data_IF_172773959969
#
_entry.id   IF_172773959969
#
_cell.length_a   1.000
_cell.length_b   1.000
_cell.length_c   1.000
_cell.angle_alpha   90.00
_cell.angle_beta   90.00
_cell.angle_gamma   90.00
#
_symmetry.space_group_name_H-M   'P 1'
#
loop_
_entity.id
_entity.type
_entity.pdbx_description
1 polymer ?
#
# COMPACT_ATOMS: atom_id res chain seq x y z
N UNK A 1 14.32 21.19 28.32
CA UNK A 1 13.26 22.01 27.69
C UNK A 1 13.48 21.56 26.24
N UNK A 2 12.81 20.25 25.91
CA UNK A 2 12.50 19.58 24.63
C UNK A 2 11.36 19.78 24.04
N UNK A 3 11.46 20.78 22.59
CA UNK A 3 11.05 20.85 21.75
C UNK A 3 10.19 19.42 20.89
N UNK A 4 8.95 18.99 21.09
CA UNK A 4 8.10 18.30 20.21
C UNK A 4 7.97 18.82 18.71
N UNK A 5 8.47 18.34 17.62
CA UNK A 5 8.72 18.39 16.54
C UNK A 5 7.24 17.66 16.02
N UNK A 6 6.29 18.50 16.18
CA UNK A 6 4.74 18.09 15.53
C UNK A 6 5.16 17.62 13.57
N UNK A 7 5.36 15.83 13.73
CA UNK A 7 5.52 16.19 11.81
C UNK A 7 3.83 16.42 11.66
N UNK A 8 3.72 17.27 10.55
CA UNK A 8 2.22 17.79 10.01
C UNK A 8 1.94 16.43 9.15
N UNK A 9 0.98 15.34 9.55
CA UNK A 9 0.92 14.56 8.62
C UNK A 9 -0.42 15.18 7.49
N UNK A 10 0.21 15.96 6.79
CA UNK A 10 -0.79 16.47 5.49
C UNK A 10 -0.97 14.83 4.55
N UNK A 11 -2.34 14.64 5.08
CA UNK A 11 -3.04 13.67 4.01
C UNK A 11 -2.86 14.11 2.64
N UNK A 12 -1.85 13.76 1.82
CA UNK A 12 -1.83 13.67 0.24
C UNK A 12 -2.95 13.37 -0.28
N UNK A 13 -4.33 13.93 -0.59
CA UNK A 13 -5.28 13.66 -1.16
C UNK A 13 -5.00 13.47 -2.91
N UNK A 14 -5.48 12.45 -3.02
CA UNK A 14 -4.85 12.24 -4.67
C UNK A 14 -5.72 13.45 -5.66
N UNK A 15 -4.91 13.94 -6.81
CA UNK A 15 -5.37 15.17 -7.15
C UNK A 15 -6.57 14.46 -8.08
N UNK A 16 -7.72 15.39 -8.03
CA UNK A 16 -9.11 15.40 -9.09
C UNK A 16 -8.75 15.48 -10.45
N UNK A 17 -9.71 15.01 -11.10
CA UNK A 17 -9.62 14.82 -12.58
C UNK A 17 -9.87 16.01 -13.14
N UNK A 18 -10.11 17.08 -12.75
CA UNK A 18 -9.99 18.12 -13.19
C UNK A 18 -7.76 18.47 -13.37
N UNK A 19 -7.83 18.53 -11.78
CA UNK A 19 -6.23 19.07 -11.54
C UNK A 19 -6.00 17.67 -12.26
N UNK A 20 -5.88 16.77 -13.02
CA UNK A 20 -4.97 16.14 -13.79
C UNK A 20 -4.84 16.08 -15.21
N UNK A 21 -6.29 16.74 -15.54
CA UNK A 21 -6.67 17.30 -16.92
C UNK A 21 -5.51 18.82 -16.93
N UNK A 22 -5.64 19.36 -16.16
CA UNK A 22 -4.50 20.74 -16.41
C UNK A 22 -3.37 20.32 -16.27
N UNK A 23 -2.95 19.14 -15.49
CA UNK A 23 -1.38 18.78 -15.48
C UNK A 23 -0.92 18.28 -17.31
N UNK A 24 -2.16 17.49 -17.47
CA UNK A 24 -1.68 16.93 -19.25
C UNK A 24 -1.70 18.30 -19.56
N UNK A 25 -2.60 19.52 -19.92
CA UNK A 25 -2.44 20.43 -20.98
C UNK A 25 -0.56 21.41 -20.63
N UNK A 26 -0.48 21.06 -19.00
CA UNK A 26 1.17 21.63 -19.13
C UNK A 26 2.20 20.77 -19.12
N UNK A 27 2.13 19.33 -19.82
CA UNK A 27 3.17 18.43 -19.82
C UNK A 27 2.96 18.71 -21.15
N UNK A 28 1.90 18.79 -22.12
CA UNK A 28 1.71 18.51 -23.57
C UNK A 28 2.60 20.26 -23.77
N UNK A 29 2.38 21.52 -23.05
CA UNK A 29 2.77 22.70 -23.42
C UNK A 29 4.49 22.50 -23.47
N UNK A 30 4.64 21.62 -22.62
CA UNK A 30 5.94 21.03 -22.52
C UNK A 30 6.74 20.27 -23.29
N UNK A 31 5.95 19.81 -24.54
CA UNK A 31 6.22 18.37 -25.47
C UNK A 31 6.00 16.82 -25.00
N UNK A 32 5.40 16.78 -23.87
CA UNK A 32 5.50 15.50 -22.88
C UNK A 32 4.12 14.82 -23.46
N UNK A 33 3.53 13.71 -23.98
CA UNK A 33 2.42 13.45 -24.18
C UNK A 33 2.88 12.15 -23.11
N UNK A 34 1.84 12.65 -21.48
CA UNK A 34 1.74 11.69 -20.51
C UNK A 34 0.60 10.88 -20.61
N UNK A 35 -0.17 10.74 -21.44
CA UNK A 35 -0.88 9.60 -21.86
C UNK A 35 -0.45 8.32 -22.75
N UNK A 36 1.04 8.60 -23.84
CA UNK A 36 1.94 8.63 -24.37
C UNK A 36 2.44 7.47 -23.28
N UNK A 37 3.16 8.47 -22.02
CA UNK A 37 4.19 7.08 -21.40
C UNK A 37 3.37 6.44 -20.79
N UNK A 38 1.91 6.99 -20.14
CA UNK A 38 1.02 5.93 -19.31
C UNK A 38 0.69 4.65 -20.36
N UNK A 39 0.86 4.78 -21.77
CA UNK A 39 0.08 3.59 -22.46
C UNK A 39 1.27 3.20 -22.98
N UNK A 40 2.47 3.20 -22.48
CA UNK A 40 3.15 2.31 -22.71
C UNK A 40 3.45 0.87 -22.67
N UNK A 41 3.05 0.29 -23.78
CA UNK A 41 3.29 -1.24 -23.80
C UNK A 41 4.19 -2.04 -23.31
N UNK A 42 5.35 -1.65 -22.64
CA UNK A 42 6.54 -2.74 -22.10
C UNK A 42 5.93 -2.13 -20.62
N UNK A 43 5.14 -1.22 -20.35
CA UNK A 43 4.52 -1.27 -18.62
C UNK A 43 3.81 -1.96 -17.80
N UNK A 44 4.11 -3.50 -18.36
CA UNK A 44 4.25 -4.96 -17.43
C UNK A 44 4.77 -4.66 -16.18
N UNK A 45 6.09 -4.11 -15.98
CA UNK A 45 7.13 -4.27 -14.84
C UNK A 45 6.41 -2.93 -13.89
N UNK A 46 6.33 -2.93 -12.63
CA UNK A 46 6.47 -2.21 -11.46
C UNK A 46 7.94 -1.94 -11.03
N UNK A 47 8.13 -0.59 -11.05
CA UNK A 47 9.56 -0.38 -10.75
C UNK A 47 9.72 -0.26 -8.91
N UNK A 48 10.14 -0.68 -8.13
CA UNK A 48 10.21 -0.19 -7.16
C UNK A 48 11.22 0.82 -6.41
N UNK A 49 10.47 1.80 -5.74
CA UNK A 49 11.49 2.46 -5.19
C UNK A 49 12.76 1.67 -4.21
N UNK A 50 14.15 2.17 -4.15
CA UNK A 50 14.88 1.35 -3.34
C UNK A 50 14.01 1.04 -1.78
N UNK A 51 13.89 2.43 -1.18
CA UNK A 51 12.96 2.32 -0.10
C UNK A 51 12.12 1.67 0.70
N UNK A 52 11.03 0.97 -0.61
CA UNK A 52 9.96 0.41 -0.49
C UNK A 52 10.29 -1.20 -0.56
N UNK A 53 11.79 -1.69 -0.59
CA UNK A 53 12.08 -3.21 -1.30
C UNK A 53 12.11 -3.94 0.29
N UNK A 54 12.66 -3.12 1.25
CA UNK A 54 12.25 -4.20 2.03
C UNK A 54 11.36 -4.70 2.83
N UNK A 55 9.60 -3.13 2.56
CA UNK A 55 8.39 -3.48 2.93
C UNK A 55 7.44 -4.30 1.67
N UNK A 56 8.19 -4.13 1.03
CA UNK A 56 7.60 -4.98 -0.59
C UNK A 56 7.66 -6.81 -0.17
N UNK A 57 9.28 -6.99 0.08
CA UNK A 57 10.03 -8.31 0.64
C UNK A 57 9.05 -9.05 1.50
N UNK A 58 8.92 -8.22 2.48
CA UNK A 58 8.27 -8.72 3.82
C UNK A 58 6.68 -8.84 3.77
N UNK A 59 6.06 -7.91 2.65
CA UNK A 59 4.41 -8.22 2.93
C UNK A 59 4.79 -8.82 2.10
N UNK A 60 5.44 -9.33 0.90
CA UNK A 60 4.93 -10.55 -0.32
C UNK A 60 5.07 -11.97 0.69
N UNK A 61 5.42 -11.90 2.00
CA UNK A 61 5.79 -13.37 2.67
C UNK A 61 4.90 -13.80 3.75
N UNK A 62 4.37 -12.99 4.45
CA UNK A 62 3.05 -12.84 5.65
C UNK A 62 1.90 -12.64 4.84
N UNK A 63 1.53 -12.79 3.86
CA UNK A 63 0.23 -12.50 3.00
C UNK A 63 -0.67 -14.12 3.76
N UNK A 64 -0.40 -15.00 4.13
CA UNK A 64 -0.52 -16.57 4.60
C UNK A 64 -0.64 -16.06 6.41
N UNK A 65 -0.57 -15.20 6.56
CA UNK A 65 -0.25 -15.19 8.84
C UNK A 65 -1.63 -13.93 8.87
N UNK A 66 -2.69 -14.53 8.08
CA UNK A 66 -3.84 -13.59 8.93
C UNK A 66 -4.46 -14.36 10.07
N UNK A 67 -4.96 -13.46 10.96
CA UNK A 67 -5.80 -13.63 11.89
C UNK A 67 -7.29 -13.96 11.84
N UNK A 68 -7.97 -14.95 11.27
CA UNK A 68 -9.86 -14.97 10.93
C UNK A 68 -10.51 -14.74 12.35
N UNK A 69 -11.84 -14.44 12.23
CA UNK A 69 -12.63 -14.66 13.34
C UNK A 69 -14.00 -14.78 12.77
N UNK A 70 -14.50 -14.86 14.01
CA UNK A 70 -16.43 -15.21 13.63
C UNK A 70 -16.85 -16.39 12.88
N UNK A 71 -17.92 -16.57 12.72
CA UNK A 71 -18.33 -18.16 11.63
C UNK A 71 -18.11 -17.62 10.74
N UNK A 72 -18.10 -16.36 9.85
CA UNK A 72 -17.78 -16.60 8.33
C UNK A 72 -16.03 -16.65 8.22
N UNK A 73 -15.25 -16.72 9.52
CA UNK A 73 -13.69 -17.13 8.98
C UNK A 73 -13.28 -15.74 8.59
N UNK A 74 -13.78 -14.15 8.63
CA UNK A 74 -13.44 -13.30 8.24
C UNK A 74 -11.72 -12.73 8.49
N UNK A 75 -11.18 -12.16 7.78
CA UNK A 75 -9.71 -11.50 8.09
C UNK A 75 -9.94 -10.54 9.12
N UNK A 76 -9.28 -10.08 10.23
CA UNK A 76 -9.17 -9.52 10.90
C UNK A 76 -7.98 -8.78 11.39
N UNK A 77 -6.63 -9.01 10.81
CA UNK A 77 -5.14 -8.49 10.73
C UNK A 77 -4.56 -9.50 10.73
N UNK A 78 -3.25 -9.48 10.19
CA UNK A 78 -1.81 -10.09 10.15
C UNK A 78 -1.62 -10.47 11.27
N UNK A 79 -0.93 -11.41 11.84
CA UNK A 79 -0.10 -12.01 13.17
C UNK A 79 0.87 -11.60 13.54
N UNK A 80 1.39 -10.41 13.85
CA UNK A 80 2.53 -9.91 13.89
C UNK A 80 3.55 -10.60 14.32
N UNK A 81 3.27 -11.20 15.73
CA UNK A 81 4.17 -12.34 16.24
C UNK A 81 4.70 -13.33 15.05
N UNK A 82 4.17 -14.04 13.65
CA UNK A 82 4.46 -14.69 13.19
C UNK A 82 5.11 -13.41 11.81
N UNK A 83 4.74 -12.30 11.87
CA UNK A 83 5.60 -11.40 10.83
C UNK A 83 6.91 -10.87 11.60
N UNK A 84 6.98 -10.63 12.44
CA UNK A 84 8.86 -10.42 13.53
C UNK A 84 8.94 -12.01 13.01
N UNK A 85 8.84 -13.20 13.05
CA UNK A 85 9.61 -14.41 12.66
C UNK A 85 9.93 -13.87 11.21
N UNK A 86 9.14 -13.70 10.72
CA UNK A 86 9.59 -13.73 8.91
C UNK A 86 10.33 -12.62 8.71
N UNK A 87 10.03 -11.57 9.07
CA UNK A 87 11.04 -10.26 9.29
C UNK A 87 12.94 -10.83 9.67
N UNK A 88 12.75 -11.42 10.79
CA UNK A 88 13.75 -12.27 11.34
C UNK A 88 14.77 -13.15 10.23
N UNK A 89 13.59 -14.00 10.03
CA UNK A 89 13.88 -15.77 9.45
C UNK A 89 14.86 -14.84 7.73
N UNK A 90 14.55 -13.15 7.27
CA UNK A 90 14.72 -12.54 6.27
C UNK A 90 15.70 -11.70 6.41
N UNK A 91 16.70 -12.20 8.12
CA UNK A 91 17.68 -10.77 8.09
C UNK A 91 17.36 -9.09 8.11
N UNK A 92 15.84 -9.20 7.67
CA UNK A 92 15.35 -7.79 8.15
C UNK A 92 14.48 -7.06 9.18
N UNK A 93 15.77 -6.61 10.11
CA UNK A 93 14.78 -6.10 11.08
C UNK A 93 13.41 -5.60 11.40
N UNK A 94 12.76 -5.39 11.81
CA UNK A 94 11.14 -5.02 12.40
C UNK A 94 10.97 -3.94 12.80
N UNK A 95 11.85 -2.82 11.79
CA UNK A 95 12.14 -1.51 12.36
C UNK A 95 11.05 -0.66 12.69
N UNK A 96 10.47 0.57 13.50
CA UNK A 96 9.29 1.04 13.37
C UNK A 96 8.78 1.36 11.85
N UNK A 97 9.66 2.20 11.23
CA UNK A 97 9.46 2.60 10.11
C UNK A 97 8.63 1.24 9.17
N UNK A 98 9.30 -0.17 9.04
CA UNK A 98 8.75 -1.20 8.52
C UNK A 98 7.36 -1.61 9.01
N UNK A 99 7.30 -1.84 10.40
CA UNK A 99 6.08 -2.13 11.20
C UNK A 99 4.79 -1.03 10.71
N UNK A 100 5.56 0.20 10.04
CA UNK A 100 3.84 1.35 9.88
C UNK A 100 4.13 0.88 8.38
N UNK A 101 5.00 0.65 7.47
CA UNK A 101 4.81 0.26 6.16
C UNK A 101 4.19 -0.84 5.83
N UNK A 102 3.97 -1.95 7.01
CA UNK A 102 3.36 -3.30 6.52
C UNK A 102 1.75 -2.95 7.38
N UNK A 103 1.86 -2.29 8.19
CA UNK A 103 0.51 -1.88 8.94
C UNK A 103 -0.42 -1.01 7.50
N UNK A 104 0.52 -0.30 6.99
CA UNK A 104 -0.49 0.26 5.87
C UNK A 104 -1.27 -0.46 4.54
N UNK A 105 0.08 -1.53 4.11
CA UNK A 105 -0.26 -2.51 3.57
C UNK A 105 -1.27 -3.41 4.23
N UNK A 106 -1.62 -3.87 5.37
CA UNK A 106 -2.50 -4.56 5.90
C UNK A 106 -4.21 -3.77 6.44
N UNK A 107 -3.55 -1.94 6.34
CA UNK A 107 -5.04 -1.86 5.94
C UNK A 107 -6.12 -1.70 5.17
N UNK A 108 -5.04 -1.24 3.89
CA UNK A 108 -5.65 -1.26 2.42
C UNK A 108 -6.33 -2.73 2.12
N UNK A 109 -5.63 -4.04 2.75
CA UNK A 109 -5.81 -5.44 2.48
C UNK A 109 -7.43 -5.83 3.06
N UNK A 110 -7.69 -4.90 4.65
CA UNK A 110 -8.25 -5.44 5.28
C UNK A 110 -9.68 -5.12 4.10
N UNK A 111 -9.34 -3.38 3.58
CA UNK A 111 -10.52 -2.69 2.75
C UNK A 111 -10.98 -3.64 2.41
N UNK A 112 -9.90 -3.95 1.20
CA UNK A 112 -10.38 -4.84 -0.27
C UNK A 112 -10.88 -6.34 0.19
N UNK A 113 -10.78 -6.73 1.55
CA UNK A 113 -11.43 -7.90 1.81
C UNK A 113 -12.59 -7.87 2.48
N UNK A 114 -13.06 -6.83 3.01
CA UNK A 114 -14.49 -6.17 3.52
C UNK A 114 -15.21 -6.18 2.35
N UNK A 115 -14.62 -4.96 1.29
CA UNK A 115 -15.46 -4.90 0.21
C UNK A 115 -16.10 -6.05 -0.58
N UNK A 116 -14.79 -7.17 -1.02
CA UNK A 116 -15.51 -8.29 -1.52
C UNK A 116 -16.19 -8.80 -0.23
N UNK A 117 -16.64 -9.20 0.79
CA UNK A 117 -17.52 -9.55 1.84
C UNK A 117 -18.47 -8.96 1.63
N UNK A 118 -19.08 -7.73 1.32
CA UNK A 118 -20.32 -7.24 1.35
C UNK A 118 -20.97 -7.61 -0.30
N UNK A 119 -19.57 -7.19 -1.38
CA UNK A 119 -20.47 -7.83 -2.71
C UNK A 119 -20.85 -9.03 -2.76
N UNK A 120 -20.43 -9.81 -1.96
CA UNK A 120 -20.62 -11.25 -1.90
C UNK A 120 -22.45 -11.40 -1.37
N UNK A 121 -22.28 -10.87 -0.65
CA UNK A 121 -23.55 -10.53 0.59
C UNK A 121 -24.16 -10.17 -0.55
N UNK A 122 -24.38 -9.43 -1.17
CA UNK A 122 -25.07 -8.70 -1.90
C UNK A 122 -25.52 -9.49 -3.53
N UNK A 123 -24.84 -10.70 -3.60
CA UNK A 123 -24.96 -11.77 -4.69
C UNK A 123 -26.09 -12.53 -4.39
N UNK A 124 -25.89 -12.67 -2.66
CA UNK A 124 -26.79 -14.03 -2.57
C UNK A 124 -27.97 -13.73 -2.15
#
# INVERSE_FOLDING_TARGET
>A
MTEAVRASSEVRTAPSRADLDELAADAEAFGVDLGALARDPDHTTIQLWPVNVPAWTLWTRVQTQWRRAGMTGAITGLDYSAVARVADVLGTPLTQDLLEDIAACEAVALDIARRREDEARARG
#
